data_IF_336538814059
#
_entry.id   IF_336538814059
#
_cell.length_a   1.000
_cell.length_b   1.000
_cell.length_c   1.000
_cell.angle_alpha   90.00
_cell.angle_beta   90.00
_cell.angle_gamma   90.00
#
_symmetry.space_group_name_H-M   'P 1'
#
loop_
_entity.id
_entity.type
_entity.pdbx_description
1 polymer ?
#
# COMPACT_ATOMS: atom_id res chain seq x y z
N UNK A 1 -0.83 21.40 -6.63
CA UNK A 1 -0.19 19.88 -6.62
C UNK A 1 -0.68 18.81 -6.34
N UNK A 2 -1.49 18.43 -5.48
CA UNK A 2 -2.38 17.26 -5.08
C UNK A 2 -2.99 16.92 -6.24
N UNK A 3 -4.09 17.43 -7.10
CA UNK A 3 -4.47 16.91 -8.15
C UNK A 3 -3.65 16.05 -8.62
N UNK A 4 -1.99 15.63 -8.83
CA UNK A 4 -1.41 14.99 -9.31
C UNK A 4 -1.40 13.71 -8.87
N UNK A 5 -1.72 13.54 -7.60
CA UNK A 5 -2.07 12.43 -6.74
C UNK A 5 -3.49 11.89 -6.32
N UNK A 6 -4.37 12.69 -6.57
CA UNK A 6 -5.85 12.61 -6.38
C UNK A 6 -6.04 11.83 -8.04
N UNK A 7 -5.74 12.21 -9.14
CA UNK A 7 -7.09 11.59 -10.72
C UNK A 7 -5.95 10.39 -10.75
N UNK A 8 -4.68 9.60 -10.16
CA UNK A 8 -4.40 8.68 -10.21
C UNK A 8 -4.33 7.46 -11.04
N UNK A 9 -4.82 7.47 -12.38
CA UNK A 9 -5.66 6.49 -13.21
C UNK A 9 -5.29 5.13 -12.76
N UNK A 10 -5.73 4.12 -12.16
CA UNK A 10 -5.74 2.24 -11.91
C UNK A 10 -4.91 2.10 -13.18
N UNK A 11 -4.27 0.55 -12.38
CA UNK A 11 -4.10 -0.26 -13.54
C UNK A 11 -4.66 -1.53 -13.73
N UNK A 12 -5.03 -1.15 -15.25
CA UNK A 12 -6.05 -2.29 -15.90
C UNK A 12 -6.02 -3.90 -15.16
N UNK A 13 -6.65 -4.05 -14.80
CA UNK A 13 -7.13 -5.52 -14.00
C UNK A 13 -7.13 -5.28 -12.41
N UNK A 14 -5.92 -4.55 -12.11
CA UNK A 14 -5.62 -4.17 -10.74
C UNK A 14 -7.31 -4.35 -9.49
N UNK A 15 -8.21 -3.67 -10.16
CA UNK A 15 -9.29 -3.77 -9.20
C UNK A 15 -9.71 -5.30 -8.88
N UNK A 16 -9.98 -6.02 -9.97
CA UNK A 16 -10.45 -7.51 -9.98
C UNK A 16 -9.26 -8.06 -9.78
N UNK A 17 -7.83 -7.98 -9.43
CA UNK A 17 -6.68 -9.50 -9.10
C UNK A 17 -7.13 -8.26 -7.50
N UNK A 18 -7.24 -7.74 -6.99
CA UNK A 18 -7.55 -7.05 -5.68
C UNK A 18 -8.45 -7.54 -4.76
N UNK A 19 -9.74 -7.57 -5.44
CA UNK A 19 -10.72 -8.20 -4.83
C UNK A 19 -10.97 -9.47 -4.86
N UNK A 20 -10.65 -10.61 -5.87
CA UNK A 20 -10.20 -12.07 -5.94
C UNK A 20 -9.34 -12.70 -4.77
N UNK A 21 -8.16 -11.93 -4.83
CA UNK A 21 -6.98 -11.92 -4.05
C UNK A 21 -7.42 -12.19 -2.67
N UNK A 22 -8.00 -10.77 -1.99
CA UNK A 22 -8.25 -10.42 -0.95
C UNK A 22 -9.26 -11.30 -0.18
N UNK A 23 -10.06 -11.95 -1.02
CA UNK A 23 -10.78 -13.08 -0.68
C UNK A 23 -10.06 -14.38 0.38
N UNK A 24 -8.96 -14.82 0.21
CA UNK A 24 -8.53 -15.87 0.40
C UNK A 24 -6.95 -15.62 0.97
N UNK A 25 -6.70 -14.32 0.70
CA UNK A 25 -4.92 -14.07 0.84
C UNK A 25 -5.02 -12.38 1.93
N UNK A 26 -4.12 -12.95 2.75
CA UNK A 26 -3.94 -11.38 3.34
C UNK A 26 -3.16 -10.67 2.46
N UNK A 27 -3.58 -9.25 2.26
CA UNK A 27 -2.58 -8.32 1.43
C UNK A 27 -2.53 -6.98 1.88
N UNK A 28 -0.88 -6.83 1.82
CA UNK A 28 -0.57 -5.55 2.15
C UNK A 28 0.10 -4.21 1.03
N UNK A 29 0.11 -3.49 1.41
CA UNK A 29 0.66 -2.15 0.31
C UNK A 29 2.07 -1.46 1.21
N UNK A 30 2.85 -1.77 0.53
CA UNK A 30 4.34 -1.60 0.21
C UNK A 30 5.12 -0.06 -0.54
N UNK A 31 4.88 0.96 0.21
CA UNK A 31 5.01 2.53 -0.99
C UNK A 31 6.22 2.98 -0.61
N UNK A 32 7.41 3.60 -1.65
CA UNK A 32 7.89 4.57 -1.18
C UNK A 32 7.14 6.27 -1.32
N UNK A 33 6.23 6.16 -1.41
CA UNK A 33 5.31 7.30 -0.98
C UNK A 33 5.45 7.27 0.44
N UNK A 34 5.61 8.46 0.99
CA UNK A 34 5.04 9.69 2.52
C UNK A 34 3.78 8.96 2.74
N UNK A 35 2.76 8.89 3.91
CA UNK A 35 2.06 8.88 3.99
C UNK A 35 0.54 9.73 3.79
N UNK A 36 1.19 10.92 3.81
CA UNK A 36 -0.28 11.94 3.06
C UNK A 36 -0.44 11.56 1.80
N UNK A 37 0.88 11.23 0.94
CA UNK A 37 0.54 11.65 -0.34
C UNK A 37 -0.30 9.84 -0.56
N UNK A 38 0.34 8.77 0.07
CA UNK A 38 -0.09 7.28 -0.63
C UNK A 38 -1.96 7.75 0.13
N UNK A 39 -2.21 8.42 0.90
CA UNK A 39 -3.37 8.47 1.99
C UNK A 39 -4.51 9.47 0.67
N UNK A 40 -4.10 10.41 -0.13
CA UNK A 40 -4.45 10.97 -1.52
C UNK A 40 -4.59 9.99 -2.27
N UNK A 41 -3.64 9.41 -2.86
CA UNK A 41 -3.61 8.50 -4.16
C UNK A 41 -4.50 7.80 -3.66
N UNK A 42 -4.86 6.95 -2.39
CA UNK A 42 -6.13 5.99 -1.78
C UNK A 42 -7.23 6.45 -1.69
N UNK A 43 -7.47 7.80 -1.86
CA UNK A 43 -8.96 8.23 -0.99
C UNK A 43 -9.87 7.35 -1.33
N UNK A 44 -9.99 7.46 -3.01
CA UNK A 44 -11.31 7.51 -3.46
C UNK A 44 -11.48 5.84 -4.36
N UNK A 45 -10.19 5.09 -3.34
CA UNK A 45 -10.13 3.71 -4.50
C UNK A 45 -10.55 2.87 -3.42
N UNK A 46 -11.20 1.93 -4.04
CA UNK A 46 -11.87 0.37 -3.24
C UNK A 46 -10.54 0.08 -2.42
N UNK A 47 -9.81 -0.31 -2.68
CA UNK A 47 -8.06 -0.82 -2.36
C UNK A 47 -7.83 -0.01 -0.61
N UNK A 48 -8.07 1.02 -0.63
CA UNK A 48 -8.01 1.57 0.67
C UNK A 48 -8.50 0.52 1.90
N UNK A 49 -9.64 -0.02 1.66
CA UNK A 49 -9.62 -1.13 3.00
C UNK A 49 -9.53 -2.50 2.46
N UNK A 50 -8.71 -3.23 1.40
CA UNK A 50 -8.23 -4.20 1.25
C UNK A 50 -6.88 -4.27 1.98
N UNK A 51 -5.92 -3.60 2.19
CA UNK A 51 -4.76 -3.73 2.45
C UNK A 51 -4.99 -4.09 4.11
N UNK A 52 -4.29 -5.08 4.46
CA UNK A 52 -4.55 -5.22 6.09
C UNK A 52 -3.39 -4.13 6.78
N UNK A 53 -2.57 -3.83 6.05
CA UNK A 53 -1.41 -3.52 6.41
C UNK A 53 -0.76 -2.18 5.45
N UNK A 54 -0.17 -1.22 6.14
CA UNK A 54 0.51 -0.34 4.82
C UNK A 54 1.12 0.33 5.14
N UNK A 55 2.71 -0.16 4.83
CA UNK A 55 4.06 0.43 5.15
C UNK A 55 4.50 1.56 4.00
N UNK A 56 4.35 2.92 4.60
CA UNK A 56 5.29 4.01 3.20
C UNK A 56 6.26 4.65 3.21
N UNK A 57 7.25 5.55 2.71
CA UNK A 57 8.38 5.56 2.48
C UNK A 57 9.09 6.54 3.77
N UNK A 58 7.89 7.00 4.85
CA UNK A 58 8.27 7.32 5.73
C UNK A 58 8.16 6.82 7.00
N UNK A 59 7.53 5.40 6.73
CA UNK A 59 7.93 4.57 8.00
C UNK A 59 8.96 5.06 9.10
N UNK A 60 9.08 5.30 10.33
CA UNK A 60 10.32 5.05 11.27
C UNK A 60 10.89 3.99 11.49
N UNK A 61 10.12 3.12 11.22
CA UNK A 61 10.96 1.47 11.73
C UNK A 61 11.98 1.22 10.36
N UNK A 62 11.40 2.14 8.95
CA UNK A 62 12.72 2.06 7.62
C UNK A 62 13.89 2.16 7.69
N UNK A 63 14.89 1.26 8.00
CA UNK A 63 16.30 1.85 8.33
C UNK A 63 16.70 1.87 7.00
N UNK A 64 16.39 0.68 5.85
CA UNK A 64 16.88 1.14 4.76
C UNK A 64 15.97 0.89 3.54
N UNK A 65 15.50 2.38 3.17
CA UNK A 65 14.63 2.71 2.16
C UNK A 65 15.20 1.97 0.81
N UNK A 66 13.96 1.38 -0.28
CA UNK A 66 14.16 1.14 -0.91
C UNK A 66 15.53 1.81 -1.99
N UNK A 67 16.47 0.88 -2.55
CA UNK A 67 16.26 -0.64 -2.60
C UNK A 67 16.62 -1.44 -2.06
N UNK A 68 16.59 -1.51 -0.43
CA UNK A 68 16.50 -2.01 0.44
C UNK A 68 15.38 -2.77 0.78
N UNK A 69 15.46 -4.13 1.48
CA UNK A 69 14.45 -5.35 1.51
C UNK A 69 13.60 -4.61 3.04
N UNK A 70 13.53 -3.63 3.52
CA UNK A 70 13.27 -3.18 5.06
C UNK A 70 11.63 -3.50 4.91
N UNK A 71 11.38 -2.29 3.89
CA UNK A 71 9.79 -2.21 3.59
C UNK A 71 9.13 -3.09 3.35
N UNK A 72 9.34 -4.47 2.50
CA UNK A 72 8.98 -5.60 2.10
C UNK A 72 8.51 -6.39 3.44
N UNK A 73 9.85 -6.35 4.21
CA UNK A 73 9.84 -7.17 5.41
C UNK A 73 8.68 -6.71 6.53
N UNK A 74 8.46 -5.44 7.13
CA UNK A 74 8.04 -4.60 7.54
C UNK A 74 6.21 -4.54 6.96
N UNK A 75 6.18 -5.06 5.62
CA UNK A 75 4.98 -4.84 5.15
C UNK A 75 4.33 -6.80 5.59
N UNK A 76 5.00 -7.77 5.60
CA UNK A 76 4.75 -8.85 5.66
C UNK A 76 5.01 -9.25 7.42
N UNK A 77 5.19 -8.52 8.05
CA UNK A 77 4.98 -8.72 9.58
C UNK A 77 4.01 -8.04 9.93
N UNK A 78 3.11 -7.20 9.26
CA UNK A 78 1.91 -7.06 9.76
C UNK A 78 0.85 -7.90 9.25
N UNK A 79 1.05 -9.11 8.94
CA UNK A 79 0.39 -10.29 8.96
C UNK A 79 0.86 -11.60 10.08
N UNK A 80 0.60 -11.04 11.38
CA UNK A 80 1.22 -11.88 12.32
C UNK A 80 0.25 -11.72 13.91
N UNK A 81 -0.88 -11.35 13.96
CA UNK A 81 -1.95 -11.50 15.13
C UNK A 81 -2.98 -11.79 15.17
N UNK A 82 -3.84 -13.16 14.67
CA UNK A 82 -4.52 -14.04 15.41
C UNK A 82 -4.66 -14.38 16.84
#
# INVERSE_FOLDING_TARGET
MDDLFINVSKIDGANEFLSQTAQNLSVGLATGSHREACALKLKDKFWRNVFEGTICGDDQRLERPKPGSDIFLLCADTKGRT
#
